data_IF_102536258138
#
_entry.id   IF_102536258138
#
_cell.length_a   1.000
_cell.length_b   1.000
_cell.length_c   1.000
_cell.angle_alpha   90.00
_cell.angle_beta   90.00
_cell.angle_gamma   90.00
#
_symmetry.space_group_name_H-M   'P 1'
#
loop_
_entity.id
_entity.type
_entity.pdbx_description
1 polymer ?
#
# COMPACT_ATOMS: atom_id res chain seq x y z
N UNK A 1 26.01 -18.90 -13.52
CA UNK A 1 26.97 -17.37 -13.43
C UNK A 1 26.40 -16.29 -12.35
N UNK A 2 25.97 -16.51 -11.46
CA UNK A 2 24.49 -15.67 -10.58
C UNK A 2 25.09 -13.86 -10.29
N UNK A 3 25.70 -13.72 -11.20
CA UNK A 3 25.57 -12.08 -11.69
C UNK A 3 26.37 -11.41 -11.24
N UNK A 4 27.92 -11.04 -11.93
CA UNK A 4 28.20 -9.48 -12.74
C UNK A 4 28.87 -9.93 -13.56
N UNK A 5 29.04 -9.50 -14.63
CA UNK A 5 30.43 -8.96 -15.20
C UNK A 5 30.80 -7.49 -15.67
N UNK A 6 29.79 -6.42 -15.11
CA UNK A 6 30.58 -5.29 -14.68
C UNK A 6 29.64 -4.36 -13.43
N UNK A 7 28.36 -4.61 -13.79
CA UNK A 7 27.49 -4.11 -12.74
C UNK A 7 25.83 -4.71 -13.07
N UNK A 8 25.88 -5.68 -13.86
CA UNK A 8 24.15 -6.49 -14.02
C UNK A 8 23.79 -7.32 -12.87
N UNK A 9 24.27 -6.78 -11.95
CA UNK A 9 23.88 -7.33 -10.58
C UNK A 9 23.16 -8.52 -10.55
N UNK A 10 24.14 -9.54 -9.72
CA UNK A 10 23.79 -9.75 -8.42
C UNK A 10 24.60 -10.53 -8.16
N UNK A 11 25.49 -11.07 -7.13
CA UNK A 11 26.59 -12.46 -6.68
C UNK A 11 26.47 -12.37 -4.97
N UNK A 12 25.45 -12.42 -4.04
CA UNK A 12 25.20 -12.36 -2.36
C UNK A 12 24.33 -11.04 -2.11
N UNK A 13 23.37 -10.03 -3.15
CA UNK A 13 22.94 -8.82 -3.04
C UNK A 13 23.62 -7.76 -1.96
N UNK A 14 24.72 -7.77 -1.60
CA UNK A 14 25.45 -7.09 -1.01
C UNK A 14 25.72 -5.85 -1.59
N UNK A 15 25.03 -4.86 -0.75
CA UNK A 15 25.45 -3.30 -1.22
C UNK A 15 26.74 -3.16 -1.79
N UNK A 16 27.83 -3.31 -1.97
CA UNK A 16 29.49 -3.64 -2.87
C UNK A 16 28.84 -4.78 -3.32
N UNK A 17 29.06 -4.64 -5.02
CA UNK A 17 28.97 -5.54 -5.45
C UNK A 17 30.59 -6.38 -5.72
N UNK A 18 30.79 -8.06 -5.35
CA UNK A 18 31.73 -8.38 -4.46
C UNK A 18 33.03 -8.55 -5.96
N UNK A 19 32.75 -8.03 -7.33
CA UNK A 19 33.47 -8.27 -8.56
C UNK A 19 33.85 -7.61 -9.07
N UNK A 20 33.22 -6.49 -8.63
CA UNK A 20 33.79 -5.09 -10.05
C UNK A 20 33.46 -3.50 -8.56
N UNK A 21 33.59 -3.98 -7.67
CA UNK A 21 33.28 -3.15 -7.04
C UNK A 21 32.02 -1.66 -6.91
N UNK A 22 31.29 -1.58 -7.56
CA UNK A 22 29.99 -0.88 -7.92
C UNK A 22 29.22 -1.10 -6.66
N UNK A 23 28.73 0.14 -5.87
CA UNK A 23 27.40 0.17 -5.13
C UNK A 23 26.69 0.36 -5.76
N UNK A 24 25.77 -0.83 -5.03
CA UNK A 24 24.17 -1.24 -5.36
C UNK A 24 23.32 -0.46 -4.45
N UNK A 25 24.36 0.09 -3.18
CA UNK A 25 23.36 0.23 -2.12
C UNK A 25 21.93 1.07 -2.34
N UNK A 26 22.25 2.35 -3.06
CA UNK A 26 21.47 3.52 -3.56
C UNK A 26 20.27 2.50 -4.89
N UNK A 27 20.67 1.61 -5.03
CA UNK A 27 20.02 1.03 -6.42
C UNK A 27 18.93 0.30 -5.08
N UNK A 28 19.29 -0.75 -4.22
CA UNK A 28 18.61 -1.38 -3.56
C UNK A 28 17.20 -0.90 -2.49
N UNK A 29 18.13 0.61 -2.18
CA UNK A 29 17.31 1.48 -1.21
C UNK A 29 16.17 2.11 -1.96
N UNK A 30 16.12 2.65 -3.43
CA UNK A 30 15.22 2.80 -4.42
C UNK A 30 14.08 1.39 -4.30
N UNK A 31 14.76 0.90 -4.58
CA UNK A 31 13.42 -0.62 -4.69
C UNK A 31 13.14 -0.69 -3.71
N UNK A 32 13.60 -0.76 -2.14
CA UNK A 32 13.00 -1.05 -1.21
C UNK A 32 11.72 -0.09 -0.62
N UNK A 33 12.10 1.43 -1.21
CA UNK A 33 11.38 2.71 -1.00
C UNK A 33 10.31 2.75 -1.95
N UNK A 34 10.21 2.06 -3.03
CA UNK A 34 9.50 1.84 -4.26
C UNK A 34 8.08 0.97 -3.70
N UNK A 35 8.91 -0.35 -3.04
CA UNK A 35 7.64 -1.20 -2.42
C UNK A 35 7.16 -0.45 -1.06
N UNK A 36 7.70 0.00 -0.22
CA UNK A 36 7.28 0.56 0.79
C UNK A 36 5.92 1.70 0.39
N UNK A 37 6.46 2.65 -0.73
CA UNK A 37 5.05 3.32 -1.13
C UNK A 37 3.75 2.56 -1.71
N UNK A 38 4.09 1.42 -2.09
CA UNK A 38 3.17 0.62 -2.12
C UNK A 38 1.66 0.35 -1.19
N UNK A 39 2.69 -0.02 -0.21
CA UNK A 39 2.22 -0.48 1.18
C UNK A 39 1.68 0.80 1.74
N UNK A 40 2.16 2.17 1.73
CA UNK A 40 1.69 3.57 1.90
C UNK A 40 0.15 3.71 1.52
N UNK A 41 0.46 3.57 -0.52
CA UNK A 41 -1.37 3.54 -1.13
C UNK A 41 -1.98 2.64 -0.08
N UNK A 42 -1.39 1.15 -0.43
CA UNK A 42 -2.90 0.49 0.21
C UNK A 42 -3.32 1.03 1.82
N UNK A 43 -2.66 1.70 2.51
CA UNK A 43 -3.17 1.57 4.11
C UNK A 43 -3.41 3.08 3.86
N UNK A 44 -3.65 4.00 3.11
CA UNK A 44 -4.54 5.48 2.56
C UNK A 44 -5.65 5.35 1.82
N UNK A 45 -5.46 4.16 1.18
CA UNK A 45 -6.69 3.21 0.63
C UNK A 45 -8.10 3.30 1.44
N UNK A 46 -7.27 1.92 2.50
CA UNK A 46 -7.95 1.53 3.51
C UNK A 46 -8.08 2.61 4.25
N UNK A 47 -7.74 3.73 4.52
CA UNK A 47 -8.15 4.72 5.09
C UNK A 47 -9.20 5.74 4.90
N UNK A 48 -9.45 5.51 3.83
CA UNK A 48 -10.52 6.56 2.82
C UNK A 48 -10.00 7.67 2.03
N UNK A 49 -8.44 7.87 1.94
CA UNK A 49 -8.02 8.45 1.31
C UNK A 49 -7.34 8.42 0.01
N UNK A 50 -8.26 8.09 -1.10
CA UNK A 50 -7.91 7.88 -2.41
C UNK A 50 -6.87 8.70 -3.47
N UNK A 51 -7.12 9.42 -2.85
CA UNK A 51 -5.81 10.65 -3.59
C UNK A 51 -4.88 10.67 -3.05
N UNK A 52 -4.21 10.34 -1.63
CA UNK A 52 -3.28 10.23 -0.62
C UNK A 52 -2.57 8.77 -1.25
N UNK A 53 -3.40 7.67 -1.60
CA UNK A 53 -3.30 6.28 -2.11
C UNK A 53 -2.72 6.15 -3.51
N UNK A 54 -3.11 7.44 -4.43
CA UNK A 54 -3.10 7.49 -5.58
C UNK A 54 -1.08 8.39 -5.80
N UNK A 55 -1.03 9.19 -4.89
CA UNK A 55 0.18 9.90 -4.83
C UNK A 55 0.61 9.13 -4.17
N UNK A 56 1.39 8.26 -3.32
CA UNK A 56 1.90 7.05 -2.91
C UNK A 56 2.34 6.04 -4.33
N UNK A 57 1.28 5.78 -5.06
CA UNK A 57 1.58 4.76 -6.48
C UNK A 57 2.37 5.77 -7.36
N UNK A 58 1.77 6.99 -7.76
CA UNK A 58 2.67 7.61 -8.90
C UNK A 58 4.04 7.71 -8.34
N UNK A 59 4.28 8.18 -7.18
CA UNK A 59 5.68 8.11 -6.30
C UNK A 59 6.62 6.68 -6.28
N UNK A 60 5.67 5.44 -6.40
CA UNK A 60 6.27 4.11 -6.54
C UNK A 60 6.93 3.74 -7.72
N UNK A 61 5.86 4.38 -9.30
CA UNK A 61 6.21 4.19 -10.30
C UNK A 61 7.03 5.11 -10.73
N UNK A 62 7.45 6.38 -10.45
CA UNK A 62 8.62 7.04 -10.44
C UNK A 62 9.93 6.58 -10.18
N UNK A 63 9.87 5.37 -9.09
CA UNK A 63 10.93 4.89 -8.99
C UNK A 63 11.44 3.62 -9.24
N UNK A 64 10.45 2.93 -9.53
CA UNK A 64 10.14 1.26 -9.85
C UNK A 64 8.84 1.14 -10.61
N UNK A 65 9.35 0.35 -11.67
CA UNK A 65 7.78 0.03 -12.61
C UNK A 65 7.56 -1.53 -12.35
N UNK A 66 6.81 -1.88 -10.87
CA UNK A 66 6.40 -2.71 -10.66
C UNK A 66 4.91 -3.43 -10.29
N UNK A 67 4.53 -4.44 -11.04
CA UNK A 67 4.24 -5.02 -11.73
C UNK A 67 2.19 -4.58 -10.71
N UNK A 68 2.36 -4.29 -9.30
CA UNK A 68 0.93 -4.20 -8.32
C UNK A 68 1.21 -2.88 -8.37
N UNK A 69 2.31 -1.77 -8.70
CA UNK A 69 1.84 -0.47 -8.16
C UNK A 69 1.11 0.11 -10.22
N UNK A 70 1.88 -0.67 -10.69
CA UNK A 70 1.23 -0.35 -12.74
C UNK A 70 -0.20 -1.25 -12.79
N UNK A 71 -0.88 -1.95 -12.12
CA UNK A 71 -2.14 -2.40 -11.88
C UNK A 71 -3.35 -1.64 -10.99
N UNK A 72 -2.33 -1.42 -9.90
CA UNK A 72 -3.13 -0.81 -8.82
C UNK A 72 -3.55 1.11 -9.38
N UNK A 73 -2.48 1.22 -9.88
CA UNK A 73 -2.56 2.85 -10.71
C UNK A 73 -3.67 3.48 -11.29
N UNK A 74 -4.40 2.48 -12.63
CA UNK A 74 -5.67 3.15 -12.92
C UNK A 74 -6.60 3.15 -11.88
N UNK A 75 -6.81 1.96 -11.20
CA UNK A 75 -7.64 2.09 -10.78
C UNK A 75 -7.57 3.11 -8.90
N UNK A 76 -6.96 2.73 -8.33
CA UNK A 76 -6.77 4.14 -7.88
C UNK A 76 -7.04 5.87 -8.15
N UNK A 77 -6.60 5.82 -9.46
CA UNK A 77 -6.69 7.10 -9.99
C UNK A 77 -8.45 7.81 -10.70
N UNK A 78 -9.19 6.38 -11.00
CA UNK A 78 -10.31 6.74 -10.92
C UNK A 78 -10.92 6.63 -9.97
N UNK A 79 -10.64 6.33 -8.78
CA UNK A 79 -11.40 6.23 -7.43
C UNK A 79 -10.99 7.96 -6.55
N UNK A 80 -9.72 8.10 -7.11
CA UNK A 80 -9.33 9.49 -6.41
C UNK A 80 -9.99 10.56 -7.47
N UNK A 81 -10.92 10.41 -8.22
CA UNK A 81 -11.39 10.92 -9.31
C UNK A 81 -13.18 11.53 -8.88
N UNK A 82 -13.65 10.40 -7.73
CA UNK A 82 -15.27 9.77 -7.82
C UNK A 82 -15.65 9.23 -8.79
N UNK A 83 -15.07 8.50 -9.96
CA UNK A 83 -15.34 7.96 -11.07
C UNK A 83 -15.61 6.95 -10.92
N UNK A 84 -15.55 6.24 -9.59
CA UNK A 84 -16.16 5.45 -8.75
C UNK A 84 -17.62 5.13 -8.54
N UNK A 85 -18.41 4.99 -9.48
CA UNK A 85 -19.83 5.25 -9.27
C UNK A 85 -20.40 4.11 -7.99
N UNK A 86 -20.06 4.46 -6.68
CA UNK A 86 -21.02 3.72 -5.52
C UNK A 86 -22.56 3.80 -6.25
N UNK A 87 -22.61 2.40 -6.90
CA UNK A 87 -24.12 2.00 -7.44
C UNK A 87 -24.88 2.47 -5.87
N UNK A 88 -25.51 3.36 -5.38
CA UNK A 88 -26.20 4.00 -4.40
C UNK A 88 -27.52 3.15 -3.65
N UNK A 89 -27.27 1.73 -3.83
CA UNK A 89 -27.66 1.07 -3.06
C UNK A 89 -27.48 0.07 -1.88
N UNK A 90 -26.77 1.01 -1.23
CA UNK A 90 -26.32 0.29 0.00
C UNK A 90 -27.57 1.35 1.04
N UNK A 91 -29.03 0.81 1.31
CA UNK A 91 -29.96 1.01 2.00
C UNK A 91 -29.64 1.38 3.02
N UNK A 92 -29.77 2.31 3.57
CA UNK A 92 -29.81 2.35 5.15
C UNK A 92 -31.14 1.61 5.67
N UNK A 93 -30.99 0.84 5.96
CA UNK A 93 -32.40 -0.10 6.80
C UNK A 93 -32.02 -1.03 7.71
N UNK A 94 -31.78 -0.39 9.22
CA UNK A 94 -32.62 -0.41 10.04
C UNK A 94 -33.10 -1.58 10.86
N UNK A 95 -32.62 -1.69 12.33
CA UNK A 95 -33.64 -2.61 13.43
C UNK A 95 -33.41 -3.57 13.46
N UNK A 96 -32.04 -4.08 14.82
CA UNK A 96 -32.30 -4.99 15.42
C UNK A 96 -32.63 -4.12 17.04
N UNK A 97 -33.85 -3.80 17.52
CA UNK A 97 -34.29 -3.34 19.14
C UNK A 97 -33.03 -5.02 19.60
N UNK A 98 -32.01 -5.14 20.75
CA UNK A 98 -32.43 -6.03 21.37
C UNK A 98 -32.65 -5.52 22.76
N UNK A 99 -33.65 -5.65 23.29
CA UNK A 99 -34.08 -5.62 24.88
C UNK A 99 -32.85 -6.42 25.70
N UNK A 100 -32.37 -5.55 26.63
CA UNK A 100 -32.56 -6.19 28.13
C UNK A 100 -30.78 -5.94 28.34
N UNK A 101 -30.79 -4.81 29.29
CA UNK A 101 -30.14 -5.42 30.93
C UNK A 101 -30.56 -4.27 31.67
N UNK A 102 -31.59 -4.42 32.01
CA UNK A 102 -32.13 -3.43 33.49
C UNK A 102 -31.42 -4.57 34.82
N UNK A 103 -30.24 -4.60 35.27
CA UNK A 103 -29.84 -4.56 36.53
C UNK A 103 -29.50 -3.37 37.53
N UNK A 104 -29.99 -2.57 37.67
CA UNK A 104 -29.33 -2.00 38.78
C UNK A 104 -30.40 -1.86 39.66
N UNK A 105 -30.41 -2.90 41.48
CA UNK A 105 -30.74 -2.61 42.24
C UNK A 105 -30.11 -3.69 43.14
N UNK A 106 -29.37 -4.15 44.11
CA UNK A 106 -29.42 -2.88 45.14
C UNK A 106 -28.25 -3.56 45.95
N UNK A 107 -27.19 -2.77 46.43
CA UNK A 107 -26.60 -3.04 47.64
C UNK A 107 -26.35 -1.91 48.66
N UNK A 108 -27.20 -2.02 49.81
CA UNK A 108 -27.16 -1.63 51.08
C UNK A 108 -27.22 -2.87 51.75
N UNK A 109 -26.79 -2.77 53.27
CA UNK A 109 -26.64 -3.72 53.98
C UNK A 109 -26.60 -4.88 54.13
#
# INVERSE_FOLDING_TARGET
MERCPSCRGRLNESALCPRCGCDLGLVFSVEARAENLVRLAIRAWADGNPKLAQAHIDKSLALKRGALAETLAPLLRKIARGECRADATATPDQGIGSAGHHAILDQEM
#
